data_IF_156451698855
#
_entry.id   IF_156451698855
#
_cell.length_a   1.000
_cell.length_b   1.000
_cell.length_c   1.000
_cell.angle_alpha   90.00
_cell.angle_beta   90.00
_cell.angle_gamma   90.00
#
_symmetry.space_group_name_H-M   'P 1'
#
loop_
_entity.id
_entity.type
_entity.pdbx_description
1 polymer ?
#
# COMPACT_ATOMS: atom_id res chain seq x y z
N UNK A 1 49.43 33.79 62.29
CA UNK A 1 48.19 33.94 61.38
C UNK A 1 48.43 33.04 59.71
N UNK A 2 47.69 31.66 60.57
CA UNK A 2 47.60 30.27 58.76
C UNK A 2 46.52 30.62 58.22
N UNK A 3 47.25 31.15 57.41
CA UNK A 3 46.24 31.18 55.88
C UNK A 3 46.01 29.80 55.05
N UNK A 4 44.82 29.47 55.35
CA UNK A 4 44.25 27.97 55.19
C UNK A 4 44.74 27.50 53.30
N UNK A 5 45.06 26.84 53.09
CA UNK A 5 45.36 26.72 51.64
C UNK A 5 44.35 26.52 51.00
N UNK A 6 43.20 25.67 51.60
CA UNK A 6 42.04 25.04 51.13
C UNK A 6 41.47 26.28 50.64
N UNK A 7 41.19 27.16 50.35
CA UNK A 7 40.15 28.52 50.01
C UNK A 7 40.96 29.10 48.58
N UNK A 8 42.17 28.51 48.38
CA UNK A 8 42.74 28.79 47.13
C UNK A 8 42.51 28.17 45.88
N UNK A 9 42.40 26.44 46.21
CA UNK A 9 41.70 25.64 45.32
C UNK A 9 40.13 25.88 44.80
N UNK A 10 39.48 25.96 45.56
CA UNK A 10 38.22 26.80 45.48
C UNK A 10 38.24 27.45 44.25
N UNK A 11 38.82 28.94 44.44
CA UNK A 11 38.59 30.10 43.71
C UNK A 11 39.06 29.70 41.98
N UNK A 12 40.25 29.08 41.64
CA UNK A 12 40.86 28.48 41.16
C UNK A 12 39.67 27.65 39.80
N UNK A 13 39.28 26.87 40.57
CA UNK A 13 38.11 25.83 40.05
C UNK A 13 36.80 26.97 39.50
N UNK A 14 36.55 27.51 40.40
CA UNK A 14 35.10 28.92 39.87
C UNK A 14 35.94 29.50 38.80
N UNK A 15 37.02 30.01 38.43
CA UNK A 15 37.67 30.88 37.23
C UNK A 15 37.43 29.25 35.93
N UNK A 16 38.11 28.55 35.98
CA UNK A 16 37.85 27.60 35.21
C UNK A 16 36.64 27.12 34.40
N UNK A 17 35.36 27.23 35.82
CA UNK A 17 34.04 26.87 34.55
C UNK A 17 33.15 28.19 34.37
N UNK A 18 33.84 29.50 34.72
CA UNK A 18 33.81 30.60 34.02
C UNK A 18 33.99 30.56 32.80
N UNK A 19 35.47 30.70 32.46
CA UNK A 19 35.99 30.45 31.04
C UNK A 19 35.42 29.03 29.95
N UNK A 20 34.69 28.54 30.27
CA UNK A 20 34.01 27.39 29.99
C UNK A 20 32.51 27.88 29.71
N UNK A 21 32.34 28.30 29.98
CA UNK A 21 30.54 28.92 29.60
C UNK A 21 30.26 30.53 28.26
N UNK A 22 31.73 30.69 28.22
CA UNK A 22 31.08 31.61 27.22
C UNK A 22 31.71 31.46 25.64
N UNK A 23 31.90 29.71 25.25
CA UNK A 23 32.29 30.03 24.10
C UNK A 23 30.79 30.33 23.16
N UNK A 24 31.34 31.21 22.11
CA UNK A 24 30.00 31.67 21.30
C UNK A 24 29.60 30.39 20.78
N UNK A 25 28.67 30.14 20.33
CA UNK A 25 27.73 29.01 19.61
C UNK A 25 27.67 28.98 18.04
N UNK A 26 29.19 28.11 17.60
CA UNK A 26 29.07 28.69 16.34
C UNK A 26 27.63 28.31 15.69
N UNK A 27 27.04 29.39 15.55
CA UNK A 27 26.01 29.18 14.64
C UNK A 27 26.49 28.62 12.92
N UNK A 28 26.12 27.31 12.52
CA UNK A 28 26.22 27.25 11.04
C UNK A 28 25.78 28.32 10.24
N UNK A 29 26.78 28.71 9.01
CA UNK A 29 25.39 30.01 8.07
C UNK A 29 24.46 29.54 7.21
N UNK A 30 24.71 27.88 7.33
CA UNK A 30 23.53 27.46 6.42
C UNK A 30 22.31 27.53 7.31
N UNK A 31 21.39 27.39 6.72
CA UNK A 31 19.88 27.42 7.20
C UNK A 31 19.27 26.27 6.99
N UNK A 32 20.24 25.12 6.50
CA UNK A 32 20.20 23.93 6.54
C UNK A 32 20.89 22.28 6.74
N UNK A 33 21.24 21.99 6.91
CA UNK A 33 21.56 20.53 7.31
C UNK A 33 22.34 20.09 5.90
N UNK A 34 23.91 20.36 6.00
CA UNK A 34 24.96 20.12 5.20
C UNK A 34 25.06 18.65 4.39
N UNK A 35 24.35 17.70 5.49
CA UNK A 35 24.72 16.46 5.45
C UNK A 35 23.36 15.39 4.94
N UNK A 36 21.87 16.64 4.85
CA UNK A 36 20.85 16.10 4.19
C UNK A 36 21.03 16.59 2.58
N UNK A 37 21.58 17.54 2.96
CA UNK A 37 21.29 18.06 0.98
C UNK A 37 22.55 17.02 0.40
N UNK A 38 23.63 16.19 1.04
CA UNK A 38 24.15 15.45 -0.20
C UNK A 38 23.56 14.31 -0.13
N UNK A 39 23.18 13.95 0.93
CA UNK A 39 22.21 12.57 1.19
C UNK A 39 21.38 12.86 -0.36
N UNK A 40 20.46 13.84 0.10
CA UNK A 40 19.67 13.95 -1.41
C UNK A 40 19.85 14.00 -2.68
N UNK A 41 20.95 14.09 -3.14
CA UNK A 41 21.82 14.41 -4.30
C UNK A 41 22.53 13.20 -4.43
N UNK A 42 22.49 12.38 -3.54
CA UNK A 42 23.31 10.51 -3.67
C UNK A 42 22.10 10.10 -3.90
N UNK A 43 20.73 10.00 -3.11
CA UNK A 43 19.51 9.58 -3.37
C UNK A 43 19.26 9.59 -5.34
N UNK A 44 19.37 10.96 -5.53
CA UNK A 44 18.51 11.18 -6.51
C UNK A 44 19.52 10.32 -7.26
N UNK A 45 20.83 10.64 -7.30
CA UNK A 45 21.72 9.91 -8.52
C UNK A 45 21.68 8.55 -8.69
N UNK A 46 21.49 7.76 -7.33
CA UNK A 46 21.22 6.27 -7.17
C UNK A 46 19.59 5.97 -8.47
N UNK A 47 19.02 6.72 -7.71
CA UNK A 47 17.55 6.69 -8.49
C UNK A 47 17.73 6.89 -10.11
N UNK A 48 18.02 7.65 -10.48
CA UNK A 48 18.48 8.23 -12.00
C UNK A 48 19.14 6.77 -12.31
N UNK A 49 19.75 6.16 -11.59
CA UNK A 49 20.15 4.73 -12.14
C UNK A 49 19.80 3.82 -12.73
N UNK A 50 18.80 3.62 -11.30
CA UNK A 50 18.26 2.53 -11.48
C UNK A 50 17.15 2.50 -12.46
N UNK A 51 16.40 3.93 -12.44
CA UNK A 51 15.50 4.34 -13.86
C UNK A 51 16.43 4.17 -15.13
N UNK A 52 17.62 4.05 -15.25
CA UNK A 52 18.07 4.04 -16.96
C UNK A 52 18.42 2.56 -17.11
N UNK A 53 18.75 2.00 -16.09
CA UNK A 53 18.84 0.09 -16.17
C UNK A 53 17.49 -0.22 -16.40
N UNK A 54 16.65 -0.07 -15.63
CA UNK A 54 14.82 -0.59 -15.91
C UNK A 54 14.65 -0.19 -16.90
N UNK A 55 15.18 1.29 -17.54
CA UNK A 55 14.54 1.58 -19.23
C UNK A 55 15.86 0.83 -20.45
N UNK A 56 16.48 0.50 -20.09
CA UNK A 56 17.68 -0.45 -21.04
C UNK A 56 17.19 -2.10 -20.52
N UNK A 57 16.96 -2.51 -19.77
CA UNK A 57 16.06 -4.42 -19.48
C UNK A 57 14.84 -3.97 -20.36
N UNK A 58 13.84 -2.75 -20.20
CA UNK A 58 12.81 -2.88 -21.34
C UNK A 58 13.08 -2.94 -22.39
N UNK A 59 14.05 -2.07 -22.89
CA UNK A 59 14.81 -1.81 -24.74
C UNK A 59 15.22 -3.26 -25.05
N UNK A 60 15.92 -4.18 -24.04
CA UNK A 60 16.49 -5.57 -24.64
C UNK A 60 15.10 -6.17 -24.56
N UNK A 61 14.19 -6.36 -23.60
CA UNK A 61 12.97 -7.05 -23.24
C UNK A 61 11.72 -6.82 -25.00
N UNK A 62 12.12 -5.32 -25.22
CA UNK A 62 11.43 -5.25 -26.17
C UNK A 62 11.82 -5.18 -28.03
N UNK A 63 13.07 -5.72 -27.67
CA UNK A 63 13.95 -6.08 -28.99
C UNK A 63 13.31 -7.40 -29.89
N UNK A 64 12.72 -7.65 -30.66
CA UNK A 64 11.93 -8.68 -31.24
C UNK A 64 12.76 -9.31 -31.93
N UNK A 65 14.35 -8.87 -32.13
CA UNK A 65 14.98 -9.56 -33.35
C UNK A 65 16.33 -10.56 -32.26
N UNK A 66 16.26 -10.63 -30.86
CA UNK A 66 17.00 -10.84 -30.28
C UNK A 66 16.72 -12.38 -29.94
N UNK A 67 17.56 -13.59 -30.25
CA UNK A 67 17.27 -15.25 -29.92
C UNK A 67 16.87 -15.09 -28.40
N UNK A 68 16.08 -15.78 -27.71
CA UNK A 68 15.49 -15.88 -26.28
C UNK A 68 17.38 -16.25 -25.33
N UNK A 69 18.01 -17.06 -25.82
CA UNK A 69 19.01 -17.66 -25.30
C UNK A 69 20.15 -16.06 -25.60
N UNK A 70 20.46 -15.72 -25.73
CA UNK A 70 21.22 -13.93 -26.16
C UNK A 70 20.43 -12.65 -24.86
N UNK A 71 19.11 -12.94 -25.22
CA UNK A 71 18.42 -12.15 -24.64
C UNK A 71 18.73 -11.99 -23.20
N UNK A 72 18.63 -13.43 -22.26
CA UNK A 72 19.10 -14.01 -20.86
C UNK A 72 19.98 -13.73 -21.05
N UNK A 73 21.12 -14.00 -21.56
CA UNK A 73 22.64 -13.38 -21.14
C UNK A 73 22.70 -11.75 -21.32
N UNK A 74 22.36 -11.21 -22.11
CA UNK A 74 22.37 -9.72 -21.62
C UNK A 74 21.42 -9.37 -20.73
N UNK A 75 20.42 -9.73 -20.42
CA UNK A 75 19.52 -9.20 -19.15
C UNK A 75 20.05 -9.74 -18.17
N UNK A 76 21.18 -10.81 -17.72
CA UNK A 76 22.11 -11.24 -16.55
C UNK A 76 23.36 -10.23 -16.59
N UNK A 77 23.73 -9.91 -17.88
CA UNK A 77 24.67 -8.79 -18.24
C UNK A 77 24.40 -7.14 -17.67
N UNK A 78 23.28 -7.30 -17.72
CA UNK A 78 22.79 -5.62 -17.74
C UNK A 78 23.11 -6.03 -16.23
N UNK A 79 22.52 -6.67 -15.34
CA UNK A 79 22.20 -6.68 -14.05
C UNK A 79 23.37 -6.80 -13.46
N UNK A 80 24.74 -7.31 -14.10
CA UNK A 80 26.18 -7.43 -13.66
C UNK A 80 26.72 -5.84 -14.03
N UNK A 81 26.06 -5.36 -14.61
CA UNK A 81 26.60 -3.65 -15.24
C UNK A 81 26.02 -3.07 -14.21
N UNK A 82 24.89 -3.44 -13.75
CA UNK A 82 23.63 -2.08 -12.72
C UNK A 82 24.77 -2.30 -11.15
N UNK A 83 24.82 -3.71 -10.74
CA UNK A 83 25.86 -3.79 -9.45
C UNK A 83 27.20 -3.13 -9.48
N UNK A 84 27.70 -3.60 -10.68
CA UNK A 84 29.18 -2.17 -10.85
C UNK A 84 29.17 -1.34 -10.97
N UNK A 85 27.92 -0.47 -11.68
CA UNK A 85 27.60 1.24 -11.46
C UNK A 85 26.88 1.79 -10.38
N UNK A 86 26.44 0.82 -9.93
CA UNK A 86 26.01 1.59 -8.30
C UNK A 86 26.50 1.51 -7.37
N UNK A 87 27.69 0.22 -7.38
CA UNK A 87 28.69 0.04 -6.59
C UNK A 87 29.73 1.42 -6.28
N UNK A 88 30.47 1.73 -8.13
CA UNK A 88 30.91 2.64 -8.19
C UNK A 88 30.86 3.74 -7.71
N UNK A 89 29.00 4.31 -8.48
CA UNK A 89 28.45 5.23 -7.97
C UNK A 89 28.28 5.53 -6.60
N UNK A 90 28.24 4.22 -5.57
CA UNK A 90 28.14 4.85 -3.67
C UNK A 90 29.28 4.93 -3.66
N UNK A 91 30.91 4.62 -4.11
CA UNK A 91 32.11 4.81 -3.73
C UNK A 91 32.53 6.61 -4.27
N UNK A 92 31.95 6.97 -5.54
CA UNK A 92 32.26 8.18 -5.71
C UNK A 92 31.67 8.96 -4.75
N UNK A 93 29.74 8.75 -4.48
CA UNK A 93 29.22 9.60 -3.47
C UNK A 93 29.53 9.77 -2.28
N UNK A 94 30.90 8.84 -1.50
CA UNK A 94 31.11 8.34 -0.43
C UNK A 94 32.59 9.46 -0.26
N UNK A 95 32.69 9.51 -1.47
CA UNK A 95 34.18 10.70 -1.29
C UNK A 95 33.74 11.75 -1.77
N UNK A 96 33.02 12.16 -3.01
CA UNK A 96 32.19 13.18 -2.83
C UNK A 96 31.67 14.00 -1.74
N UNK A 97 30.96 13.66 -1.12
CA UNK A 97 30.71 13.78 0.61
C UNK A 97 31.60 13.97 1.38
N UNK A 98 32.73 13.17 1.29
CA UNK A 98 34.11 13.81 2.10
C UNK A 98 34.51 14.75 1.79
N UNK A 99 34.26 15.15 0.31
CA UNK A 99 35.26 16.36 -0.21
C UNK A 99 34.24 17.90 0.01
N UNK A 100 32.63 17.37 -0.34
CA UNK A 100 32.31 18.60 0.21
C UNK A 100 32.18 18.78 1.50
N UNK A 101 32.04 18.45 2.60
CA UNK A 101 32.29 18.17 4.00
C UNK A 101 33.64 18.93 4.58
N UNK A 102 34.57 18.95 3.82
CA UNK A 102 35.56 19.39 3.76
C UNK A 102 36.09 20.36 3.38
N UNK A 103 35.40 20.73 1.96
CA UNK A 103 36.08 22.18 1.23
C UNK A 103 34.44 22.84 0.83
N UNK A 104 33.62 22.51 0.42
CA UNK A 104 32.87 23.19 0.07
C UNK A 104 31.24 23.32 0.50
N UNK A 105 31.48 22.96 1.88
CA UNK A 105 30.00 23.15 2.85
C UNK A 105 30.90 23.29 4.32
N UNK A 106 32.06 23.40 4.35
CA UNK A 106 32.73 23.86 5.48
C UNK A 106 32.87 25.67 5.43
N UNK A 107 32.50 26.33 6.06
CA UNK A 107 33.34 27.44 6.64
C UNK A 107 34.30 27.74 7.17
N UNK A 108 35.39 27.93 6.72
CA UNK A 108 37.08 28.21 7.17
C UNK A 108 36.55 29.20 8.80
N UNK A 109 37.06 28.60 9.62
CA UNK A 109 37.24 28.85 10.94
C UNK A 109 37.59 30.58 11.15
N UNK A 110 38.24 31.34 10.28
CA UNK A 110 38.28 32.55 9.77
C UNK A 110 37.13 33.67 9.38
N UNK A 111 36.10 32.89 9.00
CA UNK A 111 34.83 33.28 8.15
C UNK A 111 33.58 33.24 9.07
N UNK A 112 33.32 32.62 10.33
CA UNK A 112 33.00 32.44 11.44
C UNK A 112 33.01 34.64 11.58
N UNK A 113 31.84 35.04 11.10
CA UNK A 113 31.74 35.89 11.54
C UNK A 113 30.70 36.14 13.25
N UNK A 114 31.43 36.63 13.94
CA UNK A 114 30.73 36.80 14.89
C UNK A 114 29.21 37.51 15.04
N UNK A 115 28.70 36.53 15.02
CA UNK A 115 27.18 37.24 14.66
C UNK A 115 26.54 38.16 15.81
N UNK A 116 26.52 38.93 15.55
CA UNK A 116 26.13 40.48 15.82
C UNK A 116 24.76 39.89 16.45
N UNK A 117 24.86 39.96 18.28
CA UNK A 117 23.73 39.44 18.60
C UNK A 117 22.78 39.72 18.03
N UNK A 118 21.70 38.87 17.74
CA UNK A 118 20.24 39.50 17.09
C UNK A 118 20.59 40.69 17.06
N UNK A 119 20.46 41.31 15.73
CA UNK A 119 19.72 42.50 15.24
C UNK A 119 18.76 43.02 16.01
N UNK A 120 19.01 44.27 16.64
CA UNK A 120 18.13 44.75 17.71
C UNK A 120 16.11 44.00 17.27
N UNK A 121 15.86 43.88 18.35
CA UNK A 121 14.51 43.16 17.54
C UNK A 121 13.48 44.23 17.05
N UNK A 122 13.23 43.92 16.18
CA UNK A 122 12.68 45.42 15.64
C UNK A 122 11.34 45.17 16.58
N UNK A 123 10.94 45.93 17.71
CA UNK A 123 9.84 46.32 17.93
C UNK A 123 8.46 46.26 17.58
N UNK A 124 8.37 44.85 17.41
CA UNK A 124 7.04 44.59 16.49
C UNK A 124 6.14 45.16 17.80
N UNK A 125 5.12 45.92 16.98
CA UNK A 125 3.63 46.37 17.79
C UNK A 125 2.94 45.28 18.40
N UNK A 126 2.03 45.51 19.23
CA UNK A 126 1.43 44.31 19.87
C UNK A 126 0.07 44.23 18.97
N UNK A 127 0.09 44.73 17.88
CA UNK A 127 -1.08 44.24 16.55
C UNK A 127 -0.90 43.23 15.71
N UNK A 128 0.36 43.60 15.40
CA UNK A 128 1.43 42.94 14.36
C UNK A 128 1.66 41.48 15.28
N UNK A 129 2.03 41.26 16.40
CA UNK A 129 2.34 40.42 17.61
C UNK A 129 0.88 39.33 17.18
N UNK A 130 -0.11 39.92 17.71
CA UNK A 130 -1.91 39.40 17.48
C UNK A 130 -1.93 38.58 16.46
N UNK A 131 -1.96 39.79 15.06
CA UNK A 131 -1.84 39.01 13.79
C UNK A 131 -1.11 37.82 13.70
N UNK A 132 0.17 37.82 13.61
CA UNK A 132 0.90 37.02 13.38
C UNK A 132 0.56 35.81 14.57
N UNK A 133 0.09 35.86 15.88
CA UNK A 133 -0.51 34.38 16.20
C UNK A 133 -1.69 34.23 16.19
N UNK A 134 -2.79 34.70 15.25
CA UNK A 134 -3.92 34.64 14.58
C UNK A 134 -3.44 33.44 13.08
N UNK A 135 -2.57 34.25 12.52
CA UNK A 135 -2.33 33.43 11.15
C UNK A 135 -1.31 32.10 11.84
N UNK A 136 -0.55 32.30 13.00
CA UNK A 136 -0.19 30.86 13.41
C UNK A 136 -1.03 29.73 13.63
N UNK A 137 -2.18 30.32 14.16
CA UNK A 137 -3.47 29.71 14.94
C UNK A 137 -3.94 28.94 13.69
N UNK A 138 -4.21 29.94 12.98
CA UNK A 138 -5.04 29.34 11.21
C UNK A 138 -4.33 28.58 10.61
N UNK A 139 -3.06 28.67 10.43
CA UNK A 139 -2.08 27.41 9.66
C UNK A 139 -1.90 26.50 10.39
N UNK A 140 -2.01 26.19 11.62
CA UNK A 140 -2.02 25.08 12.49
C UNK A 140 -3.41 24.09 12.35
N UNK A 141 -4.38 24.94 12.34
CA UNK A 141 -5.94 24.29 11.79
C UNK A 141 -5.64 23.99 10.81
N UNK A 142 -5.35 24.47 9.79
CA UNK A 142 -4.66 23.92 8.57
C UNK A 142 -4.21 22.82 7.95
N UNK A 143 -2.88 22.82 9.00
CA UNK A 143 -1.97 21.63 8.67
C UNK A 143 -2.84 20.26 9.73
N UNK A 144 -3.65 20.65 10.77
CA UNK A 144 -4.26 19.60 11.66
C UNK A 144 -5.71 19.46 10.52
N UNK A 145 -6.65 19.95 9.65
CA UNK A 145 -7.34 19.44 8.74
C UNK A 145 -6.39 18.70 7.11
N UNK A 146 -5.37 19.05 6.87
CA UNK A 146 -5.12 18.24 5.76
C UNK A 146 -4.29 17.12 6.47
N UNK A 147 -3.78 16.93 8.01
CA UNK A 147 -2.98 16.08 8.49
C UNK A 147 -4.19 14.56 8.07
N UNK A 148 -5.88 15.24 8.24
CA UNK A 148 -6.86 14.21 8.77
C UNK A 148 -6.94 13.75 7.38
N UNK A 149 -6.98 14.85 6.15
CA UNK A 149 -7.31 14.33 4.89
C UNK A 149 -6.83 13.68 4.49
N UNK A 150 -5.34 13.44 4.76
CA UNK A 150 -4.19 12.24 4.44
C UNK A 150 -4.63 11.00 5.23
N UNK A 151 -4.41 11.30 6.18
CA UNK A 151 -5.16 9.65 7.08
C UNK A 151 -6.32 9.63 6.13
N UNK A 152 -7.64 10.39 5.59
CA UNK A 152 -8.73 9.24 4.81
C UNK A 152 -8.50 8.64 3.79
N UNK A 153 -7.55 9.99 2.80
CA UNK A 153 -7.22 9.30 2.10
C UNK A 153 -6.28 7.82 2.08
N UNK A 154 -4.91 7.93 2.67
CA UNK A 154 -4.65 6.79 2.97
C UNK A 154 -5.42 5.29 3.76
N UNK A 155 -6.40 5.53 3.99
CA UNK A 155 -6.97 4.49 4.67
C UNK A 155 -7.96 4.27 3.07
N UNK A 156 -8.84 5.07 2.49
CA UNK A 156 -9.16 4.72 1.14
C UNK A 156 -8.25 4.02 -0.12
N UNK A 157 -6.83 4.63 -0.08
CA UNK A 157 -5.72 3.60 -0.71
C UNK A 157 -5.26 2.14 -0.14
N UNK A 158 -5.23 1.85 1.36
CA UNK A 158 -5.31 0.63 1.71
C UNK A 158 -7.03 -0.16 1.58
N UNK A 159 -8.17 0.40 1.06
CA UNK A 159 -9.60 -0.12 0.94
C UNK A 159 -9.15 -0.45 -0.16
N UNK A 160 -8.68 0.18 -1.54
CA UNK A 160 -8.67 -0.30 -3.05
C UNK A 160 -7.64 -0.75 -3.16
N UNK A 161 -6.66 -0.58 -2.41
CA UNK A 161 -5.26 -2.08 -2.27
C UNK A 161 -5.92 -3.52 -2.19
N UNK A 162 -7.05 -3.73 -1.02
CA UNK A 162 -7.38 -4.72 -0.82
C UNK A 162 -8.31 -5.09 -1.72
N UNK A 163 -9.28 -4.38 -2.11
CA UNK A 163 -10.52 -4.88 -3.14
C UNK A 163 -9.48 -5.05 -4.38
N UNK A 164 -8.51 -4.95 -4.64
CA UNK A 164 -7.26 -5.13 -6.43
C UNK A 164 -7.23 -6.41 -5.71
N UNK A 165 -6.06 -6.60 -4.65
CA UNK A 165 -5.77 -8.01 -4.10
C UNK A 165 -7.13 -8.93 -4.47
N UNK A 166 -8.18 -8.58 -3.87
CA UNK A 166 -9.45 -9.53 -3.73
C UNK A 166 -9.95 -9.81 -5.24
N UNK A 167 -9.85 -8.89 -6.00
CA UNK A 167 -10.13 -9.24 -7.25
C UNK A 167 -9.37 -9.63 -8.41
N UNK A 168 -8.24 -10.46 -7.46
CA UNK A 168 -7.34 -11.48 -8.16
C UNK A 168 -6.41 -10.94 -9.56
N UNK A 169 -5.32 -11.99 -10.22
CA UNK A 169 -4.74 -11.02 -10.87
C UNK A 169 -5.64 -11.23 -11.99
N UNK A 170 -5.89 -10.55 -13.01
CA UNK A 170 -6.70 -10.95 -14.33
C UNK A 170 -6.75 -12.30 -15.46
N UNK A 171 -4.82 -12.37 -14.96
CA UNK A 171 -4.57 -13.64 -15.91
C UNK A 171 -5.04 -14.47 -15.38
N UNK A 172 -5.12 -14.65 -14.50
CA UNK A 172 -6.40 -15.98 -13.85
C UNK A 172 -7.36 -15.81 -15.03
N UNK A 173 -8.04 -15.41 -15.43
CA UNK A 173 -8.89 -15.47 -16.39
C UNK A 173 -8.38 -15.83 -18.15
N UNK A 174 -7.13 -16.15 -18.26
CA UNK A 174 -6.59 -16.44 -19.56
C UNK A 174 -6.81 -17.55 -20.23
N UNK A 175 -6.93 -19.02 -18.96
CA UNK A 175 -7.40 -19.92 -19.70
C UNK A 175 -9.05 -19.91 -20.31
N UNK A 176 -9.68 -19.07 -19.32
CA UNK A 176 -11.13 -18.99 -19.72
C UNK A 176 -11.18 -18.33 -20.35
N UNK A 177 -10.39 -16.82 -20.86
CA UNK A 177 -10.72 -16.52 -22.25
C UNK A 177 -10.20 -16.79 -23.50
N UNK A 178 -9.26 -17.16 -23.71
CA UNK A 178 -8.66 -18.48 -24.51
C UNK A 178 -9.92 -19.91 -24.75
N UNK A 179 -10.51 -20.37 -24.01
CA UNK A 179 -11.57 -21.53 -23.95
C UNK A 179 -12.66 -20.92 -24.45
N UNK A 180 -13.05 -19.29 -24.48
CA UNK A 180 -14.04 -18.65 -24.81
C UNK A 180 -13.62 -18.34 -26.59
N UNK A 181 -12.16 -18.25 -26.58
CA UNK A 181 -11.74 -17.73 -28.25
C UNK A 181 -12.07 -19.13 -29.31
N UNK A 182 -11.94 -19.97 -28.20
CA UNK A 182 -11.79 -21.35 -29.26
C UNK A 182 -12.82 -22.10 -28.86
N UNK A 183 -14.15 -22.15 -28.01
CA UNK A 183 -15.11 -22.70 -27.89
C UNK A 183 -16.58 -22.15 -27.55
N UNK A 184 -16.38 -20.83 -28.15
CA UNK A 184 -17.52 -19.58 -28.01
C UNK A 184 -18.88 -20.68 -28.47
N UNK A 185 -18.74 -21.10 -29.62
CA UNK A 185 -20.05 -21.87 -30.49
C UNK A 185 -20.61 -22.80 -29.58
N UNK A 186 -19.53 -23.91 -28.83
CA UNK A 186 -20.48 -24.78 -27.87
C UNK A 186 -21.06 -24.47 -26.94
N UNK A 187 -20.19 -23.05 -26.31
CA UNK A 187 -20.37 -22.48 -24.84
C UNK A 187 -21.92 -22.18 -25.06
N UNK A 188 -21.91 -21.39 -25.88
CA UNK A 188 -23.37 -20.63 -26.35
C UNK A 188 -24.37 -21.43 -26.69
N UNK A 189 -24.19 -22.76 -27.31
CA UNK A 189 -24.96 -23.73 -27.87
C UNK A 189 -25.33 -24.51 -26.56
N UNK A 190 -24.43 -24.76 -25.57
CA UNK A 190 -24.66 -25.78 -24.09
C UNK A 190 -25.74 -24.84 -23.16
N UNK A 191 -25.02 -23.50 -23.35
CA UNK A 191 -26.17 -22.64 -22.56
C UNK A 191 -27.45 -22.31 -23.20
N UNK A 192 -27.56 -22.30 -24.63
CA UNK A 192 -28.65 -22.45 -24.83
C UNK A 192 -29.83 -23.75 -24.64
N UNK A 193 -28.90 -24.71 -24.66
CA UNK A 193 -29.55 -26.03 -24.41
C UNK A 193 -29.96 -25.97 -22.55
N UNK A 194 -29.10 -25.53 -21.63
CA UNK A 194 -29.47 -25.44 -20.50
C UNK A 194 -30.60 -24.51 -20.29
N UNK A 195 -30.40 -23.15 -21.14
CA UNK A 195 -31.60 -22.44 -20.69
C UNK A 195 -33.00 -22.80 -20.86
N UNK A 196 -33.22 -23.59 -22.09
CA UNK A 196 -33.67 -24.64 -22.48
C UNK A 196 -34.63 -25.72 -21.79
N UNK A 197 -33.70 -26.20 -21.11
CA UNK A 197 -33.98 -27.40 -20.23
C UNK A 197 -34.61 -26.55 -18.89
N UNK A 198 -34.31 -25.06 -18.35
CA UNK A 198 -34.75 -24.82 -17.14
C UNK A 198 -36.08 -23.90 -17.32
N UNK A 199 -35.99 -23.69 -18.98
CA UNK A 199 -37.75 -23.12 -19.42
C UNK A 199 -38.66 -24.36 -19.91
N UNK A 200 -38.56 -25.31 -19.77
CA UNK A 200 -39.13 -26.99 -19.26
C UNK A 200 -39.30 -27.15 -17.92
N UNK A 201 -38.47 -27.18 -17.18
CA UNK A 201 -38.80 -27.28 -15.81
C UNK A 201 -39.65 -26.47 -15.15
N UNK A 202 -39.43 -25.03 -15.20
CA UNK A 202 -40.36 -24.05 -15.04
C UNK A 202 -42.44 -24.72 -14.19
N UNK A 203 -42.84 -25.07 -15.90
CA UNK A 203 -43.85 -25.50 -15.96
C UNK A 203 -43.92 -26.69 -14.97
N UNK A 204 -42.98 -28.10 -15.31
CA UNK A 204 -42.85 -29.19 -14.38
C UNK A 204 -42.65 -28.73 -12.75
N UNK A 205 -42.50 -27.61 -12.32
CA UNK A 205 -42.12 -27.37 -11.12
C UNK A 205 -43.67 -26.57 -10.94
N UNK A 206 -44.21 -26.31 -11.67
CA UNK A 206 -45.27 -25.89 -11.09
C UNK A 206 -46.53 -26.34 -11.28
N UNK A 207 -46.42 -27.78 -12.35
CA UNK A 207 -47.36 -28.72 -12.07
C UNK A 207 -47.19 -29.60 -10.57
N UNK A 208 -46.07 -29.51 -10.61
CA UNK A 208 -45.67 -30.62 -9.14
C UNK A 208 -46.13 -29.71 -7.97
N UNK A 209 -45.73 -28.61 -7.97
CA UNK A 209 -46.30 -27.52 -6.56
C UNK A 209 -48.20 -27.11 -7.08
N UNK A 210 -48.58 -27.74 -7.96
CA UNK A 210 -49.96 -27.18 -8.23
C UNK A 210 -50.92 -28.88 -7.69
N UNK A 211 -50.05 -30.17 -8.26
CA UNK A 211 -50.06 -31.40 -7.86
C UNK A 211 -49.90 -31.61 -5.97
N UNK A 212 -49.18 -30.99 -5.43
CA UNK A 212 -48.54 -30.73 -3.78
C UNK A 212 -50.04 -30.03 -3.46
N UNK A 213 -50.29 -29.31 -3.58
CA UNK A 213 -51.47 -28.01 -3.14
C UNK A 213 -52.61 -28.80 -3.23
N UNK A 214 -53.15 -29.31 -4.56
CA UNK A 214 -54.05 -30.43 -4.62
C UNK A 214 -54.23 -31.60 -3.97
N UNK A 215 -52.96 -32.19 -3.05
CA UNK A 215 -53.06 -32.92 -2.48
C UNK A 215 -53.28 -33.03 -0.74
N UNK A 216 -53.09 -31.18 -0.85
CA UNK A 216 -53.16 -30.68 0.59
C UNK A 216 -54.81 -30.11 1.11
N UNK A 217 -55.73 -30.30 -0.36
CA UNK A 217 -57.30 -29.62 -0.49
C UNK A 217 -57.90 -30.82 0.57
N UNK A 218 -58.74 -30.60 1.22
CA UNK A 218 -59.25 -31.29 1.90
C UNK A 218 -60.57 -32.59 1.37
N UNK A 219 -60.37 -33.91 1.48
CA UNK A 219 -61.03 -34.61 1.13
C UNK A 219 -60.01 -35.33 0.09
N UNK A 220 -58.95 -36.16 -0.35
CA UNK A 220 -59.52 -37.42 -0.68
C UNK A 220 -58.96 -38.71 -0.37
N UNK A 221 -59.15 -39.06 0.87
CA UNK A 221 -58.80 -40.64 1.53
C UNK A 221 -58.98 -41.73 -0.26
N UNK A 222 -57.77 -42.39 -0.41
CA UNK A 222 -58.13 -43.24 -1.25
C UNK A 222 -57.19 -44.26 -0.93
N UNK A 223 -56.26 -45.84 -0.44
CA UNK A 223 -55.00 -46.27 -0.26
C UNK A 223 -54.29 -46.23 -1.33
N UNK A 224 -53.27 -46.18 -1.44
CA UNK A 224 -52.04 -46.82 -2.03
C UNK A 224 -50.61 -46.45 -0.80
N UNK A 225 -50.59 -47.92 -0.33
CA UNK A 225 -49.23 -48.08 0.67
C UNK A 225 -47.57 -47.12 -0.03
N UNK A 226 -47.48 -46.03 0.44
CA UNK A 226 -46.91 -45.35 -0.14
C UNK A 226 -45.53 -45.81 1.29
N UNK A 227 -44.42 -45.94 0.74
CA UNK A 227 -43.18 -46.33 1.82
C UNK A 227 -43.47 -44.93 2.62
N UNK A 228 -42.61 -45.22 4.46
CA UNK A 228 -43.37 -44.93 5.00
C UNK A 228 -42.16 -43.67 5.18
N UNK A 229 -43.22 -42.55 4.96
CA UNK A 229 -42.72 -41.02 4.71
C UNK A 229 -41.38 -40.70 6.31
N UNK A 230 -40.90 -41.97 7.01
CA UNK A 230 -39.85 -41.64 8.16
C UNK A 230 -38.68 -42.05 7.07
N UNK A 231 -39.13 -42.94 6.04
CA UNK A 231 -38.32 -43.17 5.53
C UNK A 231 -37.18 -42.53 4.12
N UNK A 232 -38.37 -41.62 4.09
CA UNK A 232 -38.03 -40.75 2.32
C UNK A 232 -37.42 -39.16 3.24
N UNK A 233 -38.10 -38.95 4.67
CA UNK A 233 -37.11 -37.75 4.85
C UNK A 233 -35.91 -38.25 5.59
N UNK A 234 -35.67 -39.38 6.13
CA UNK A 234 -34.42 -39.81 6.63
C UNK A 234 -33.25 -40.25 5.23
N UNK A 235 -33.96 -40.11 4.47
CA UNK A 235 -33.13 -40.56 2.56
C UNK A 235 -33.17 -38.95 2.08
N UNK A 236 -33.82 -38.17 2.27
CA UNK A 236 -33.25 -36.56 2.26
C UNK A 236 -32.49 -36.17 2.82
N UNK A 237 -32.70 -36.07 4.24
CA UNK A 237 -31.39 -35.61 5.14
C UNK A 237 -30.17 -36.80 4.78
N UNK A 238 -29.92 -37.69 4.56
CA UNK A 238 -28.89 -38.30 4.23
C UNK A 238 -28.27 -37.75 2.98
N UNK A 239 -29.12 -37.52 1.92
CA UNK A 239 -28.42 -36.78 0.86
C UNK A 239 -27.98 -35.24 0.78
N UNK A 240 -28.97 -34.61 2.17
CA UNK A 240 -28.65 -33.39 2.09
C UNK A 240 -27.07 -33.47 3.08
N UNK A 241 -26.54 -34.11 3.90
CA UNK A 241 -25.58 -34.34 5.06
C UNK A 241 -24.46 -34.80 3.60
N UNK A 242 -24.73 -35.82 2.65
CA UNK A 242 -23.76 -35.88 1.59
C UNK A 242 -23.41 -34.96 0.59
N UNK A 243 -24.36 -34.26 0.10
CA UNK A 243 -24.02 -32.49 -0.36
C UNK A 243 -23.49 -31.64 0.56
N UNK A 244 -23.58 -31.89 1.13
CA UNK A 244 -23.02 -30.75 2.63
C UNK A 244 -21.20 -31.32 2.69
N UNK A 245 -20.91 -32.81 2.45
CA UNK A 245 -19.76 -32.91 2.24
C UNK A 245 -18.78 -33.19 1.24
N UNK A 246 -19.64 -32.77 -0.14
CA UNK A 246 -18.89 -32.42 -1.23
C UNK A 246 -18.45 -31.24 -1.94
N UNK A 247 -19.24 -30.22 -1.01
CA UNK A 247 -19.22 -29.10 -1.77
C UNK A 247 -18.85 -28.10 -0.73
N UNK A 248 -18.47 -28.65 1.06
CA UNK A 248 -17.94 -27.73 1.87
C UNK A 248 -18.49 -26.41 2.12
N UNK A 249 -19.93 -25.74 1.50
CA UNK A 249 -19.95 -24.80 1.54
C UNK A 249 -21.42 -25.07 2.62
N UNK A 250 -21.66 -24.13 3.67
CA UNK A 250 -22.63 -23.74 4.51
C UNK A 250 -24.06 -23.61 3.89
N UNK A 251 -25.18 -23.96 4.26
CA UNK A 251 -26.30 -23.20 3.86
C UNK A 251 -26.89 -21.90 3.94
N UNK A 252 -25.96 -21.59 4.93
CA UNK A 252 -26.17 -19.91 5.29
C UNK A 252 -25.09 -19.22 4.28
N UNK A 253 -24.49 -19.62 3.60
CA UNK A 253 -23.50 -19.46 2.48
C UNK A 253 -24.45 -19.40 1.02
N UNK A 254 -25.24 -20.39 0.74
CA UNK A 254 -26.03 -20.41 -0.31
C UNK A 254 -26.97 -19.32 -0.45
N UNK A 255 -27.88 -19.34 0.65
CA UNK A 255 -28.78 -18.26 1.23
C UNK A 255 -28.48 -17.18 0.62
N UNK A 256 -27.13 -16.07 1.33
CA UNK A 256 -26.57 -15.42 0.75
C UNK A 256 -25.72 -14.93 -0.36
N UNK A 257 -25.28 -15.82 -1.11
CA UNK A 257 -25.29 -15.74 -2.35
C UNK A 257 -26.72 -15.60 -2.96
N UNK A 258 -28.27 -16.25 -2.70
CA UNK A 258 -29.19 -16.13 -3.35
C UNK A 258 -29.67 -14.75 -3.05
N UNK A 259 -29.36 -14.26 -2.05
CA UNK A 259 -29.78 -12.58 -1.41
C UNK A 259 -29.00 -11.77 -2.59
N UNK A 260 -27.42 -11.92 -2.74
CA UNK A 260 -27.07 -11.40 -2.98
C UNK A 260 -27.58 -11.38 -4.68
N UNK A 261 -27.26 -12.30 -5.42
CA UNK A 261 -28.33 -12.24 -6.95
C UNK A 261 -29.31 -11.60 -7.11
N UNK A 262 -30.20 -11.64 -6.17
CA UNK A 262 -31.53 -11.18 -6.11
C UNK A 262 -31.39 -9.27 -5.75
N UNK A 263 -30.53 -8.92 -4.95
CA UNK A 263 -30.48 -7.57 -4.94
C UNK A 263 -29.96 -6.97 -5.54
N UNK A 264 -29.20 -7.53 -6.76
CA UNK A 264 -28.69 -6.61 -8.24
C UNK A 264 -29.27 -6.71 -9.64
N UNK A 265 -30.25 -6.71 -9.57
CA UNK A 265 -31.54 -6.39 -10.31
C UNK A 265 -32.14 -4.92 -9.98
N UNK A 266 -31.87 -4.05 -9.48
CA UNK A 266 -32.45 -2.91 -9.23
C UNK A 266 -31.69 -1.65 -9.91
#
# INVERSE_FOLDING_TARGET
MDENPQDMEGVQQQQQNEEQQAKPERVSPFTFQPALVIGDMVNVALETCADAFDRFEEAVAGAAEIRPEHRRALLQGIGVLYECASGSLNQAATNFERLAQATILRVPPELYLEQEAAAPLVEVSPEEEAQLDAELADMRRQIGEAKQDCRGLRQQLKEINRDLALAGDPSAFDPLSGALATQRAALLEDAASIGGALQRLGPMLARAKGALAAREGPGSSLCAKAPNAAEAAAGAQRRMAAAQQDTGASLDQLEALQQSLTGTTQ
#
